data_IF_260804348404
#
_entry.id   IF_260804348404
#
_cell.length_a   1.000
_cell.length_b   1.000
_cell.length_c   1.000
_cell.angle_alpha   90.00
_cell.angle_beta   90.00
_cell.angle_gamma   90.00
#
_symmetry.space_group_name_H-M   'P 1'
#
loop_
_entity.id
_entity.type
_entity.pdbx_description
1 polymer ?
#
# COMPACT_ATOMS: atom_id res chain seq x y z
N UNK A 1 -27.18 -25.91 60.31
CA UNK A 1 -27.74 -25.62 59.51
C UNK A 1 -26.87 -25.46 58.23
N UNK A 2 -26.01 -26.22 57.06
CA UNK A 2 -25.48 -26.17 56.71
C UNK A 2 -25.76 -25.36 54.92
N UNK A 3 -25.57 -24.66 54.59
CA UNK A 3 -26.07 -23.90 53.73
C UNK A 3 -24.51 -24.56 52.22
N UNK A 4 -25.45 -25.60 51.34
CA UNK A 4 -25.25 -25.82 49.80
C UNK A 4 -25.09 -24.59 49.30
N UNK A 5 -24.02 -24.55 48.59
CA UNK A 5 -24.11 -23.01 47.89
C UNK A 5 -23.73 -24.10 46.27
N UNK A 6 -24.80 -24.01 45.65
CA UNK A 6 -25.30 -24.59 44.25
C UNK A 6 -24.20 -23.70 43.15
N UNK A 7 -23.40 -24.56 42.38
CA UNK A 7 -22.38 -23.43 41.64
C UNK A 7 -23.64 -24.05 40.29
N UNK A 8 -24.05 -23.11 39.76
CA UNK A 8 -24.61 -22.63 38.38
C UNK A 8 -23.70 -22.86 37.30
N UNK A 9 -23.65 -23.92 36.38
CA UNK A 9 -22.83 -23.86 35.52
C UNK A 9 -23.37 -22.94 34.50
N UNK A 10 -22.77 -22.25 33.66
CA UNK A 10 -23.03 -20.89 32.72
C UNK A 10 -22.52 -21.62 31.43
N UNK A 11 -23.87 -22.36 30.77
CA UNK A 11 -23.42 -22.98 29.32
C UNK A 11 -23.06 -22.19 28.53
N UNK A 12 -21.54 -21.88 27.93
CA UNK A 12 -21.44 -21.14 27.13
C UNK A 12 -22.39 -21.23 25.87
N UNK A 13 -22.39 -19.93 25.24
CA UNK A 13 -23.49 -19.80 24.17
C UNK A 13 -22.71 -21.26 22.61
N UNK A 14 -23.64 -21.44 22.15
CA UNK A 14 -23.56 -22.87 20.62
C UNK A 14 -22.73 -21.74 19.39
N UNK A 15 -21.66 -22.10 19.72
CA UNK A 15 -20.88 -21.55 18.15
C UNK A 15 -21.77 -21.91 16.73
N UNK A 16 -22.70 -21.48 16.47
CA UNK A 16 -23.32 -21.62 15.81
C UNK A 16 -22.04 -21.84 14.07
N UNK A 17 -21.93 -22.72 13.14
CA UNK A 17 -21.07 -22.59 12.24
C UNK A 17 -21.18 -21.81 11.68
N UNK A 18 -20.32 -21.00 11.42
CA UNK A 18 -20.28 -20.20 10.26
C UNK A 18 -20.75 -20.51 9.03
N UNK A 19 -22.16 -19.85 8.84
CA UNK A 19 -22.29 -19.99 7.23
C UNK A 19 -21.52 -19.81 6.53
N UNK A 20 -20.91 -20.37 5.62
CA UNK A 20 -20.13 -19.92 4.49
C UNK A 20 -20.64 -19.10 3.74
N UNK A 21 -19.87 -18.05 3.83
CA UNK A 21 -20.24 -16.89 2.65
C UNK A 21 -20.00 -17.64 1.15
N UNK A 22 -21.17 -17.55 1.12
CA UNK A 22 -20.75 -17.86 -0.70
C UNK A 22 -20.28 -17.30 -1.48
N UNK A 23 -18.43 -17.61 -2.15
CA UNK A 23 -18.40 -16.25 -2.36
C UNK A 23 -18.89 -16.07 -3.97
N UNK A 24 -18.72 -14.34 -3.73
CA UNK A 24 -19.53 -13.54 -5.31
C UNK A 24 -19.31 -14.75 -6.75
N UNK A 25 -20.46 -15.01 -7.47
CA UNK A 25 -20.41 -15.42 -8.44
C UNK A 25 -19.44 -14.68 -9.86
N UNK A 26 -18.79 -14.97 -10.43
CA UNK A 26 -18.16 -14.41 -11.06
C UNK A 26 -18.44 -13.36 -12.07
N UNK A 27 -17.60 -12.32 -12.27
CA UNK A 27 -18.50 -11.48 -13.49
C UNK A 27 -18.24 -12.59 -14.38
N UNK A 28 -19.23 -12.53 -15.67
CA UNK A 28 -19.14 -12.97 -16.90
C UNK A 28 -17.94 -12.14 -17.94
N UNK A 29 -17.25 -13.20 -18.18
CA UNK A 29 -15.67 -12.48 -19.04
C UNK A 29 -16.34 -11.88 -20.65
N UNK A 30 -17.33 -12.45 -21.07
CA UNK A 30 -17.88 -11.64 -22.58
C UNK A 30 -18.73 -10.46 -21.90
N UNK A 31 -18.52 -9.86 -20.67
CA UNK A 31 -19.14 -8.60 -20.59
C UNK A 31 -18.21 -7.35 -20.14
N UNK A 32 -17.06 -7.79 -20.43
CA UNK A 32 -16.10 -6.47 -19.76
C UNK A 32 -15.99 -6.04 -21.06
N UNK A 33 -16.23 -4.78 -21.29
CA UNK A 33 -15.66 -3.71 -22.57
C UNK A 33 -14.46 -3.84 -22.70
N UNK A 34 -14.01 -4.49 -24.26
CA UNK A 34 -12.89 -3.80 -24.54
C UNK A 34 -12.90 -2.54 -25.97
N UNK A 35 -11.65 -2.18 -26.03
CA UNK A 35 -11.32 -1.28 -27.15
C UNK A 35 -12.07 -1.92 -28.39
N UNK A 36 -12.53 -1.49 -29.93
CA UNK A 36 -13.23 -1.39 -30.64
C UNK A 36 -12.28 -2.07 -31.61
N UNK A 37 -11.05 -1.41 -31.91
CA UNK A 37 -9.94 -2.73 -32.78
C UNK A 37 -9.68 -3.85 -32.12
N UNK A 38 -9.65 -4.45 -30.79
CA UNK A 38 -8.93 -4.99 -30.12
C UNK A 38 -10.00 -6.00 -30.65
N UNK A 39 -11.44 -5.95 -30.18
CA UNK A 39 -12.70 -6.89 -30.65
C UNK A 39 -12.37 -7.32 -32.05
N UNK A 40 -12.22 -6.14 -32.92
CA UNK A 40 -12.08 -6.97 -34.37
C UNK A 40 -11.09 -7.67 -34.25
N UNK A 41 -9.70 -7.83 -33.65
CA UNK A 41 -8.92 -8.22 -33.86
C UNK A 41 -8.76 -9.39 -33.44
N UNK A 42 -9.71 -9.60 -32.15
CA UNK A 42 -9.94 -11.10 -31.83
C UNK A 42 -11.36 -11.98 -32.65
N UNK A 43 -11.65 -11.11 -32.99
CA UNK A 43 -13.07 -11.68 -33.90
C UNK A 43 -12.06 -12.42 -35.36
N UNK A 44 -11.14 -11.91 -35.95
CA UNK A 44 -10.20 -12.51 -36.62
C UNK A 44 -9.87 -13.30 -36.28
N UNK A 45 -9.18 -13.58 -35.39
CA UNK A 45 -8.56 -14.58 -34.46
C UNK A 45 -7.24 -14.56 -34.49
N UNK A 46 -7.33 -13.13 -34.41
CA UNK A 46 -5.93 -12.67 -34.61
C UNK A 46 -5.00 -12.83 -32.99
N UNK A 47 -3.69 -13.49 -32.81
CA UNK A 47 -2.90 -13.62 -31.58
C UNK A 47 -2.61 -12.27 -31.05
N UNK A 48 -2.53 -10.83 -31.93
CA UNK A 48 -1.90 -9.90 -31.45
C UNK A 48 -2.22 -8.85 -30.15
N UNK A 49 -3.73 -9.55 -29.52
CA UNK A 49 -4.18 -8.63 -28.47
C UNK A 49 -3.39 -8.94 -27.18
N UNK A 50 -3.41 -10.88 -27.30
CA UNK A 50 -2.65 -11.40 -26.30
C UNK A 50 -1.30 -11.36 -26.07
N UNK A 51 -0.68 -10.83 -27.57
CA UNK A 51 0.87 -10.32 -27.25
C UNK A 51 1.03 -8.82 -26.49
N UNK A 52 -0.30 -7.99 -27.06
CA UNK A 52 0.05 -6.44 -26.91
C UNK A 52 -0.34 -6.54 -25.24
N UNK A 53 -1.54 -7.18 -24.54
CA UNK A 53 -1.62 -7.13 -23.16
C UNK A 53 -0.77 -7.46 -22.54
N UNK A 54 0.33 -8.83 -22.97
CA UNK A 54 0.95 -10.08 -22.12
C UNK A 54 1.82 -8.54 -21.75
N UNK A 55 2.55 -8.27 -22.71
CA UNK A 55 3.28 -6.83 -22.52
C UNK A 55 2.87 -5.72 -21.64
N UNK A 56 1.58 -5.53 -21.44
CA UNK A 56 1.69 -5.08 -20.80
C UNK A 56 1.15 -5.13 -19.59
N UNK A 57 0.70 -6.84 -19.52
CA UNK A 57 1.14 -7.01 -18.21
C UNK A 57 1.97 -6.99 -17.40
N UNK A 58 3.34 -8.13 -17.84
CA UNK A 58 4.44 -7.82 -17.50
C UNK A 58 4.88 -6.52 -16.88
N UNK A 59 5.17 -5.70 -17.72
CA UNK A 59 5.19 -4.22 -16.78
C UNK A 59 4.45 -3.22 -15.61
N UNK A 60 2.85 -3.78 -15.88
CA UNK A 60 2.62 -3.67 -14.86
C UNK A 60 2.25 -4.38 -13.60
N UNK A 61 2.21 -5.65 -13.78
CA UNK A 61 2.32 -6.78 -12.36
C UNK A 61 3.22 -6.92 -11.52
N UNK A 62 4.12 -5.61 -11.05
CA UNK A 62 5.28 -5.73 -10.08
C UNK A 62 5.05 -7.06 -9.29
N UNK A 63 3.99 -7.50 -8.88
CA UNK A 63 3.65 -8.54 -7.58
C UNK A 63 2.98 -10.01 -8.27
N UNK A 64 3.19 -9.79 -9.90
CA UNK A 64 2.32 -10.70 -10.62
C UNK A 64 0.83 -10.77 -10.80
N UNK A 65 0.30 -9.99 -10.17
CA UNK A 65 -1.03 -9.14 -10.31
C UNK A 65 -1.42 -7.63 -10.32
N UNK A 66 -2.27 -6.79 -11.09
CA UNK A 66 -2.46 -5.14 -10.98
C UNK A 66 -3.59 -5.50 -10.54
N UNK A 67 -3.42 -4.36 -9.42
CA UNK A 67 -4.24 -3.90 -8.42
C UNK A 67 -5.29 -3.28 -8.89
N UNK A 68 -6.54 -2.96 -9.08
CA UNK A 68 -7.81 -2.46 -9.90
C UNK A 68 -7.94 -1.01 -9.57
N UNK A 69 -7.10 -0.79 -8.30
CA UNK A 69 -7.01 0.65 -8.05
C UNK A 69 -5.95 1.67 -8.90
N UNK A 70 -4.93 0.73 -9.73
CA UNK A 70 -4.06 1.42 -10.44
C UNK A 70 -2.84 1.19 -9.79
N UNK A 71 -1.68 0.88 -10.68
CA UNK A 71 -0.47 1.17 -10.00
C UNK A 71 -0.38 2.10 -9.25
N UNK A 72 -0.45 3.94 -9.97
CA UNK A 72 -0.22 4.82 -9.60
C UNK A 72 -0.72 4.81 -8.30
N UNK A 73 -2.27 4.71 -7.79
CA UNK A 73 -3.02 4.81 -6.85
C UNK A 73 -2.03 4.08 -5.64
N UNK A 74 -2.07 2.82 -5.78
CA UNK A 74 -0.99 1.77 -5.28
C UNK A 74 0.29 2.14 -4.57
N UNK A 75 0.80 2.80 -5.58
CA UNK A 75 2.25 3.65 -5.48
C UNK A 75 2.50 4.93 -4.29
N UNK A 76 1.35 5.30 -4.64
CA UNK A 76 0.48 6.42 -3.98
C UNK A 76 0.49 5.86 -2.53
N UNK A 77 -0.39 5.00 -2.15
CA UNK A 77 -0.58 4.31 -1.07
C UNK A 77 0.14 3.84 -0.57
N UNK A 78 1.62 3.47 -1.04
CA UNK A 78 2.91 2.82 -0.34
C UNK A 78 3.83 3.95 -0.12
N UNK A 79 3.87 4.85 -0.53
CA UNK A 79 4.49 6.52 -0.69
C UNK A 79 3.73 6.59 0.53
N UNK A 80 2.76 7.16 1.04
CA UNK A 80 1.65 7.78 2.32
C UNK A 80 2.25 6.82 3.45
N UNK A 81 1.99 5.49 3.17
CA UNK A 81 2.10 4.40 4.24
C UNK A 81 3.57 4.95 5.01
N UNK A 82 5.07 4.87 3.98
CA UNK A 82 6.39 5.06 4.11
C UNK A 82 6.46 6.40 4.83
N UNK A 83 5.70 7.68 4.15
CA UNK A 83 5.85 9.12 4.64
C UNK A 83 5.36 8.47 6.00
N UNK A 84 4.21 8.04 6.35
CA UNK A 84 3.70 7.97 8.01
C UNK A 84 4.32 6.96 8.70
N UNK A 85 5.61 6.36 8.26
CA UNK A 85 6.69 5.86 9.07
C UNK A 85 7.64 6.95 9.57
N UNK A 86 7.97 8.06 8.88
CA UNK A 86 8.69 8.89 9.02
C UNK A 86 7.90 9.51 10.18
N UNK A 87 6.61 9.79 10.05
CA UNK A 87 6.33 10.81 11.33
C UNK A 87 6.12 9.73 12.32
N UNK A 88 6.06 8.49 12.64
CA UNK A 88 6.01 7.47 13.69
C UNK A 88 7.68 7.34 14.08
N UNK A 89 8.49 7.70 13.46
CA UNK A 89 9.81 7.65 13.74
C UNK A 89 9.76 9.02 14.46
N UNK A 90 9.37 9.85 14.57
CA UNK A 90 9.82 11.67 14.66
C UNK A 90 8.67 11.85 16.30
N UNK A 91 7.75 11.28 16.21
CA UNK A 91 7.05 10.82 17.38
C UNK A 91 7.58 9.86 18.31
N UNK A 92 8.46 9.52 18.13
CA UNK A 92 9.43 8.76 19.21
C UNK A 92 10.35 10.10 19.42
N UNK A 93 10.61 10.86 19.48
CA UNK A 93 11.61 12.04 19.64
C UNK A 93 10.87 13.28 20.70
N UNK A 94 9.54 12.89 19.88
CA UNK A 94 8.82 14.00 21.15
C UNK A 94 8.17 13.56 22.50
N UNK A 95 9.23 14.47 23.25
CA UNK A 95 9.73 13.29 24.44
C UNK A 95 8.41 14.31 25.47
N UNK A 96 7.86 15.58 25.54
CA UNK A 96 6.73 16.23 26.34
C UNK A 96 5.70 15.93 25.51
N UNK A 97 5.14 15.57 24.75
CA UNK A 97 3.93 15.41 23.87
C UNK A 97 3.42 16.86 23.42
N UNK A 98 4.23 17.61 23.07
CA UNK A 98 3.75 19.05 22.54
C UNK A 98 3.76 19.54 21.33
N UNK A 99 4.04 18.29 20.47
CA UNK A 99 3.50 17.68 19.00
C UNK A 99 4.97 18.50 17.89
N UNK A 100 5.85 18.73 18.37
CA UNK A 100 7.41 19.12 18.01
C UNK A 100 8.06 18.39 18.22
N UNK A 101 9.90 18.53 17.92
CA UNK A 101 10.56 18.21 18.87
C UNK A 101 11.55 18.98 18.04
N UNK A 102 11.90 19.53 19.39
CA UNK A 102 13.07 20.31 19.98
C UNK A 102 14.29 19.44 20.06
N UNK A 103 15.80 20.43 19.07
CA UNK A 103 17.31 19.66 19.32
C UNK A 103 17.56 18.87 20.33
N UNK A 104 17.18 19.64 22.08
CA UNK A 104 17.09 18.31 22.99
C UNK A 104 16.48 17.31 23.03
N UNK A 105 15.57 17.49 23.02
CA UNK A 105 14.83 16.17 22.68
C UNK A 105 14.81 15.08 21.91
N UNK A 106 15.27 15.62 20.55
CA UNK A 106 16.31 14.47 19.88
C UNK A 106 17.53 14.34 20.10
N UNK A 107 18.33 14.69 20.44
CA UNK A 107 19.98 14.75 21.42
C UNK A 107 19.65 13.89 22.31
N UNK A 108 18.60 14.09 23.25
CA UNK A 108 17.96 13.19 24.48
C UNK A 108 17.45 11.46 23.93
N UNK A 109 16.96 11.81 22.85
CA UNK A 109 16.61 10.61 22.58
C UNK A 109 17.92 9.62 22.11
N UNK A 110 18.17 10.42 21.20
CA UNK A 110 19.78 9.71 20.77
C UNK A 110 20.34 8.86 21.68
N UNK A 111 21.15 9.76 22.96
CA UNK A 111 21.76 9.47 23.87
C UNK A 111 20.85 7.86 24.21
N UNK A 112 19.84 8.01 25.25
CA UNK A 112 18.85 7.34 25.13
C UNK A 112 18.87 5.36 24.49
N UNK A 113 18.93 5.82 22.78
CA UNK A 113 18.86 4.65 22.40
C UNK A 113 20.15 3.80 21.69
N UNK A 114 21.60 5.18 21.58
CA UNK A 114 22.36 4.49 21.10
C UNK A 114 23.56 4.95 22.33
N UNK A 115 23.07 5.42 23.25
CA UNK A 115 24.16 5.65 24.27
C UNK A 115 25.26 7.13 24.44
N UNK A 116 25.83 7.37 25.26
CA UNK A 116 26.30 8.98 25.48
C UNK A 116 27.63 8.77 24.81
N UNK A 117 27.93 7.89 23.95
CA UNK A 117 29.66 7.65 23.89
C UNK A 117 29.80 6.85 21.96
N UNK A 118 28.61 7.98 21.56
CA UNK A 118 29.28 7.89 19.98
C UNK A 118 30.12 8.91 19.66
N UNK A 119 30.69 8.31 18.49
CA UNK A 119 31.94 8.83 17.83
C UNK A 119 31.56 9.82 17.10
N UNK A 120 32.72 10.74 16.94
CA UNK A 120 32.36 11.85 15.69
C UNK A 120 32.21 11.79 14.48
N UNK A 121 31.73 10.41 13.83
CA UNK A 121 31.52 10.00 12.79
C UNK A 121 30.03 9.88 13.12
N UNK A 122 29.22 9.19 14.13
CA UNK A 122 27.75 8.99 14.50
C UNK A 122 27.16 10.28 14.36
N UNK A 123 27.75 11.25 15.34
CA UNK A 123 27.76 12.52 15.74
C UNK A 123 27.44 13.21 14.41
N UNK A 124 28.29 13.15 13.17
CA UNK A 124 28.23 14.06 12.32
C UNK A 124 27.18 13.67 11.33
N UNK A 125 26.70 12.44 11.53
CA UNK A 125 25.38 11.90 10.74
C UNK A 125 23.77 12.14 11.77
N UNK A 126 24.41 12.04 13.09
CA UNK A 126 22.90 12.68 13.36
C UNK A 126 22.51 14.21 13.07
N UNK A 127 23.55 15.17 13.04
CA UNK A 127 24.01 16.54 12.53
C UNK A 127 23.33 16.63 11.28
N UNK A 128 23.82 16.01 10.27
CA UNK A 128 23.56 15.77 8.86
C UNK A 128 21.72 15.77 8.65
N UNK A 129 21.22 15.03 9.79
CA UNK A 129 19.75 13.95 9.57
C UNK A 129 19.05 15.23 10.32
N UNK A 130 19.70 15.80 11.42
CA UNK A 130 18.85 17.16 12.08
C UNK A 130 18.63 18.42 11.08
N UNK A 131 19.78 18.64 10.65
CA UNK A 131 20.03 19.64 9.63
C UNK A 131 19.13 19.54 8.22
N UNK A 132 18.84 18.62 7.46
CA UNK A 132 17.96 18.04 6.41
C UNK A 132 16.77 18.28 7.46
N UNK A 133 16.69 18.12 8.24
CA UNK A 133 14.86 18.19 8.90
C UNK A 133 14.54 19.35 9.28
N UNK A 134 15.84 20.05 9.92
CA UNK A 134 14.94 21.42 10.54
C UNK A 134 15.65 22.65 9.31
N UNK A 135 14.99 22.77 8.19
CA UNK A 135 15.14 23.24 6.88
C UNK A 135 14.78 25.02 7.33
N UNK A 136 14.17 25.01 8.34
CA UNK A 136 14.04 26.65 8.38
C UNK A 136 15.45 27.28 9.49
N UNK A 137 15.81 26.35 10.11
CA UNK A 137 17.15 26.15 10.90
C UNK A 137 16.60 26.93 12.53
N UNK A 138 15.05 26.74 12.59
CA UNK A 138 14.67 27.84 13.78
C UNK A 138 15.13 26.53 15.13
N UNK A 139 15.22 25.55 14.82
CA UNK A 139 15.97 24.44 16.22
C UNK A 139 14.78 23.68 16.64
N UNK A 140 13.61 23.65 15.85
CA UNK A 140 12.44 22.98 16.62
C UNK A 140 12.18 22.53 15.00
N UNK A 141 11.37 20.68 15.15
CA UNK A 141 10.87 20.21 14.03
C UNK A 141 9.52 20.56 14.10
N UNK A 142 8.67 20.82 13.10
CA UNK A 142 7.70 21.28 13.13
C UNK A 142 6.87 20.47 12.17
N UNK A 143 5.98 20.24 12.76
CA UNK A 143 4.92 18.95 11.40
C UNK A 143 5.14 19.33 10.16
N UNK A 144 5.14 20.42 9.91
CA UNK A 144 5.65 21.36 8.24
C UNK A 144 6.57 20.26 7.53
N UNK A 145 7.81 20.65 8.38
CA UNK A 145 9.28 20.52 8.00
C UNK A 145 9.18 18.82 7.92
N UNK A 146 8.60 18.01 9.07
CA UNK A 146 8.54 16.24 9.15
C UNK A 146 8.07 15.82 7.52
N UNK A 147 6.42 16.84 7.30
CA UNK A 147 5.86 16.38 6.15
C UNK A 147 6.50 17.03 4.56
N UNK A 148 7.36 17.57 4.77
CA UNK A 148 8.61 18.03 3.71
C UNK A 148 9.51 17.10 3.58
N UNK A 149 10.67 16.60 4.73
CA UNK A 149 11.09 15.60 4.77
C UNK A 149 10.45 14.42 4.24
N UNK A 150 9.41 13.73 4.73
CA UNK A 150 8.79 12.37 4.02
C UNK A 150 8.63 12.46 2.76
N UNK A 151 8.21 13.55 1.93
CA UNK A 151 7.72 13.63 0.74
C UNK A 151 8.83 13.32 0.29
N UNK A 152 9.97 14.61 0.62
CA UNK A 152 11.38 14.77 0.17
C UNK A 152 12.00 13.02 0.16
N UNK A 153 11.77 11.92 0.54
CA UNK A 153 12.41 10.79 1.10
C UNK A 153 11.66 9.88 0.42
N UNK A 154 10.12 9.89 0.50
CA UNK A 154 9.65 8.79 -0.14
C UNK A 154 8.27 9.53 -1.47
N UNK A 155 9.23 10.02 -2.64
CA UNK A 155 8.80 10.20 -3.19
C UNK A 155 7.65 9.46 -4.41
N UNK A 156 5.99 9.98 -4.78
CA UNK A 156 5.60 8.79 -5.66
C UNK A 156 6.53 8.27 -6.95
N UNK A 157 6.90 7.53 -6.70
CA UNK A 157 7.28 6.70 -8.47
C UNK A 157 6.44 7.24 -9.56
N UNK A 158 7.11 7.65 -10.92
CA UNK A 158 5.79 7.64 -11.90
C UNK A 158 5.90 6.64 -12.66
N UNK A 159 4.37 5.84 -12.50
CA UNK A 159 3.79 4.86 -13.31
C UNK A 159 3.95 4.64 -14.69
N UNK A 160 4.02 5.91 -14.77
CA UNK A 160 3.87 6.46 -16.88
C UNK A 160 2.45 5.87 -16.80
N UNK A 161 2.10 6.78 -18.44
CA UNK A 161 0.67 6.37 -18.75
C UNK A 161 0.37 4.47 -18.84
N UNK A 162 -1.16 4.68 -18.33
CA UNK A 162 -1.48 3.11 -18.30
C UNK A 162 -1.27 2.48 -19.97
N UNK A 163 -1.44 3.44 -20.93
CA UNK A 163 -2.20 2.92 -22.17
C UNK A 163 -3.64 1.91 -22.59
N UNK A 164 -3.89 1.99 -23.82
CA UNK A 164 -4.97 1.34 -23.75
C UNK A 164 -5.28 0.07 -23.29
N UNK A 165 -4.25 -0.86 -23.49
CA UNK A 165 -4.41 -1.98 -22.65
C UNK A 165 -4.35 -2.18 -20.95
N UNK A 166 -3.62 -1.24 -20.63
CA UNK A 166 -3.68 -0.97 -19.26
C UNK A 166 -4.74 -0.66 -18.85
N UNK A 167 -5.60 0.25 -19.31
CA UNK A 167 -7.30 0.74 -18.54
C UNK A 167 -8.45 -0.31 -18.90
N UNK A 168 -7.91 -0.96 -20.04
CA UNK A 168 -8.75 -2.12 -20.65
C UNK A 168 -8.40 -2.98 -19.74
N UNK A 169 -7.29 -3.21 -18.85
CA UNK A 169 -7.32 -4.45 -17.58
C UNK A 169 -7.72 -4.19 -16.65
N UNK A 170 -8.08 -2.91 -16.31
CA UNK A 170 -8.25 -2.14 -14.62
C UNK A 170 -9.80 -3.09 -14.78
N UNK A 171 -10.96 -3.37 -15.91
CA UNK A 171 -12.10 -3.90 -15.58
C UNK A 171 -11.88 -5.08 -15.85
N UNK A 172 -10.95 -6.33 -15.82
CA UNK A 172 -11.01 -7.70 -16.00
C UNK A 172 -10.70 -8.13 -14.66
N UNK A 173 -10.97 -7.48 -13.17
CA UNK A 173 -11.23 -8.00 -12.17
C UNK A 173 -12.43 -8.54 -12.13
N UNK A 174 -12.57 -9.99 -12.19
CA UNK A 174 -13.76 -10.95 -12.36
C UNK A 174 -14.32 -11.35 -11.19
N UNK A 175 -13.58 -12.31 -10.37
CA UNK A 175 -13.74 -12.08 -9.36
C UNK A 175 -13.81 -10.68 -8.01
N UNK A 176 -13.73 -9.65 -8.20
CA UNK A 176 -14.19 -8.69 -7.66
C UNK A 176 -13.36 -8.71 -6.22
N UNK A 177 -11.73 -9.44 -6.53
CA UNK A 177 -10.73 -9.56 -5.53
C UNK A 177 -9.90 -7.84 -5.37
N UNK A 178 -9.93 -7.39 -6.12
CA UNK A 178 -9.44 -6.52 -6.31
C UNK A 178 -8.17 -5.94 -6.60
N UNK A 179 -7.41 -7.31 -7.78
CA UNK A 179 -6.57 -7.42 -8.12
C UNK A 179 -7.15 -8.45 -9.50
N UNK A 180 -5.91 -8.24 -10.81
CA UNK A 180 -6.12 -8.32 -11.98
C UNK A 180 -4.61 -9.67 -11.89
N UNK A 181 -5.27 -10.72 -12.42
CA UNK A 181 -4.37 -11.67 -12.46
C UNK A 181 -4.17 -11.79 -14.14
N UNK A 182 -2.83 -12.43 -14.89
CA UNK A 182 -3.02 -12.92 -16.30
C UNK A 182 -4.18 -14.16 -16.51
N UNK A 183 -4.13 -14.93 -15.77
CA UNK A 183 -5.81 -15.41 -16.03
C UNK A 183 -6.92 -15.17 -16.31
N UNK A 184 -7.52 -13.79 -15.79
CA UNK A 184 -8.53 -12.99 -15.81
C UNK A 184 -8.52 -12.23 -17.02
N UNK A 185 -7.25 -11.65 -17.52
CA UNK A 185 -7.15 -11.07 -18.93
C UNK A 185 -7.26 -11.94 -19.91
N UNK A 186 -6.36 -13.61 -19.99
CA UNK A 186 -7.05 -14.82 -20.57
C UNK A 186 -8.44 -15.08 -21.16
N UNK A 187 -9.26 -15.06 -19.56
CA UNK A 187 -10.40 -15.22 -19.76
C UNK A 187 -11.22 -14.48 -20.60
N UNK A 188 -10.85 -12.89 -20.66
CA UNK A 188 -11.35 -12.15 -20.94
C UNK A 188 -11.03 -12.07 -22.40
N UNK A 189 -10.14 -12.41 -23.22
CA UNK A 189 -9.48 -12.31 -24.31
C UNK A 189 -10.14 -13.69 -25.25
N UNK A 190 -9.87 -14.41 -24.40
CA UNK A 190 -10.53 -15.92 -25.55
C UNK A 190 -12.18 -16.14 -25.13
N UNK A 191 -12.59 -15.25 -24.46
CA UNK A 191 -14.67 -15.11 -24.35
C UNK A 191 -14.60 -14.30 -25.59
N UNK A 192 -13.85 -13.43 -26.08
CA UNK A 192 -14.02 -12.78 -27.72
C UNK A 192 -13.37 -13.49 -29.26
N UNK A 193 -12.92 -14.60 -28.94
CA UNK A 193 -12.74 -15.36 -30.01
C UNK A 193 -13.73 -16.04 -31.07
#
# INVERSE_FOLDING_TARGET
>A
MKHVVLLAALAGPAVHPAAAQQAPEGRDPASVPLPAAVEAQLRLGSNAPFEAFGAAFDRLAATGQIPVVGPGATLEIRAAADRARVFLAYAQYDLDGDGQVSRTEYDTHADLTWGTDLGEREYAILEEEWQRADRDGDGVLQLGEIHALALAMHPVPDAGPLGPEGEAMLLMDLDNDGFVTWGEVEAVLAARR
#
